data_IF_343883334330
#
_entry.id   IF_343883334330
#
_cell.length_a   1.000
_cell.length_b   1.000
_cell.length_c   1.000
_cell.angle_alpha   90.00
_cell.angle_beta   90.00
_cell.angle_gamma   90.00
#
_symmetry.space_group_name_H-M   'P 1'
#
loop_
_entity.id
_entity.type
_entity.pdbx_description
1 polymer ?
#
# COMPACT_ATOMS: atom_id res chain seq x y z
N UNK A 1 -16.00 -7.92 5.60
CA UNK A 1 -15.44 -7.08 4.33
C UNK A 1 -16.87 -7.39 3.50
N UNK A 2 -16.92 -6.29 2.75
CA UNK A 2 -18.19 -5.95 1.98
C UNK A 2 -17.76 -5.37 0.57
N UNK A 3 -18.34 -6.01 -0.71
CA UNK A 3 -18.05 -6.00 -2.05
C UNK A 3 -19.43 -5.16 -2.14
N UNK A 4 -19.21 -3.91 -3.06
CA UNK A 4 -20.03 -2.75 -3.40
C UNK A 4 -19.51 -2.77 -5.00
N UNK A 5 -21.12 -2.57 -6.10
CA UNK A 5 -20.88 -1.71 -7.14
C UNK A 5 -20.72 -0.50 -7.15
N UNK A 6 -20.42 -0.04 -7.88
CA UNK A 6 -19.96 1.15 -8.30
C UNK A 6 -20.07 2.09 -9.31
N UNK A 7 -21.35 2.55 -9.52
CA UNK A 7 -21.81 2.86 -10.91
C UNK A 7 -20.69 4.55 -11.24
N UNK A 8 -19.92 4.48 -12.27
CA UNK A 8 -18.80 5.31 -12.26
C UNK A 8 -19.69 6.22 -13.67
N UNK A 9 -21.23 6.62 -13.47
CA UNK A 9 -21.51 7.57 -14.52
C UNK A 9 -22.54 8.45 -13.44
N UNK A 10 -22.90 7.98 -12.85
CA UNK A 10 -23.48 8.63 -11.30
C UNK A 10 -22.78 8.68 -10.11
N UNK A 11 -21.98 7.91 -9.81
CA UNK A 11 -21.23 8.21 -8.71
C UNK A 11 -22.07 7.29 -7.31
N UNK A 12 -23.25 6.27 -7.91
CA UNK A 12 -23.55 5.60 -7.00
C UNK A 12 -23.16 4.26 -6.59
N UNK A 13 -23.44 4.06 -5.45
CA UNK A 13 -22.73 2.70 -4.90
C UNK A 13 -24.27 1.88 -4.16
N UNK A 14 -23.85 0.37 -4.68
CA UNK A 14 -24.43 -0.52 -4.34
C UNK A 14 -23.97 -1.75 -3.97
N UNK A 15 -24.27 -1.95 -2.18
CA UNK A 15 -23.76 -3.17 -1.28
C UNK A 15 -24.32 -4.34 -2.13
N UNK A 16 -23.40 -5.06 -2.56
CA UNK A 16 -23.24 -6.80 -3.40
C UNK A 16 -23.43 -7.76 -2.08
N UNK A 17 -22.53 -7.99 -1.71
CA UNK A 17 -22.92 -8.27 -0.07
C UNK A 17 -21.68 -8.54 1.04
N UNK A 18 -21.37 -9.35 2.11
CA UNK A 18 -20.69 -8.80 2.96
C UNK A 18 -20.31 -10.33 3.71
N UNK A 19 -18.74 -10.58 3.66
CA UNK A 19 -18.46 -11.36 4.27
C UNK A 19 -17.21 -11.17 5.62
N UNK A 20 -17.28 -11.97 6.80
CA UNK A 20 -17.00 -12.03 7.65
C UNK A 20 -14.89 -12.11 7.57
N UNK A 21 -14.00 -11.37 7.80
CA UNK A 21 -12.60 -11.51 7.81
C UNK A 21 -12.24 -12.60 8.74
N UNK A 22 -12.89 -12.99 9.57
CA UNK A 22 -12.45 -13.71 10.71
C UNK A 22 -10.75 -13.32 11.40
N UNK A 23 -10.69 -12.43 11.25
CA UNK A 23 -9.40 -11.68 11.93
C UNK A 23 -9.61 -10.30 12.30
N UNK A 24 -9.21 -9.67 13.24
CA UNK A 24 -9.39 -8.53 14.47
C UNK A 24 -8.80 -7.58 13.18
N UNK A 25 -9.12 -6.35 13.27
CA UNK A 25 -8.62 -4.71 12.54
C UNK A 25 -8.22 -5.23 11.23
N UNK A 26 -9.05 -5.54 10.18
CA UNK A 26 -8.42 -5.67 8.87
C UNK A 26 -8.17 -4.01 8.33
N UNK A 27 -6.51 -4.00 8.16
CA UNK A 27 -6.11 -2.61 8.01
C UNK A 27 -5.60 -2.57 5.92
N UNK A 28 -5.79 -3.49 5.39
CA UNK A 28 -5.08 -3.49 4.15
C UNK A 28 -6.17 -4.63 3.27
N UNK A 29 -6.46 -4.18 2.00
CA UNK A 29 -7.39 -5.06 0.87
C UNK A 29 -6.57 -4.75 -0.33
N UNK A 30 -6.78 -5.84 -1.11
CA UNK A 30 -6.43 -5.70 -2.50
C UNK A 30 -7.15 -6.81 -3.28
N UNK A 31 -7.48 -6.83 -4.34
CA UNK A 31 -7.91 -7.44 -5.45
C UNK A 31 -7.45 -7.72 -6.37
N UNK A 32 -7.70 -8.99 -7.08
CA UNK A 32 -7.30 -8.99 -8.76
C UNK A 32 -8.98 -9.68 -9.37
N UNK A 33 -9.21 -10.06 -10.21
CA UNK A 33 -10.62 -10.96 -10.59
C UNK A 33 -11.14 -12.01 -10.36
N UNK A 34 -10.06 -12.49 -9.21
CA UNK A 34 -10.18 -13.68 -8.86
C UNK A 34 -10.25 -13.74 -7.44
N UNK A 35 -9.40 -13.13 -6.74
CA UNK A 35 -9.48 -12.71 -5.19
C UNK A 35 -9.31 -11.77 -4.68
N UNK A 36 -9.69 -11.55 -3.53
CA UNK A 36 -9.88 -10.23 -2.36
C UNK A 36 -8.91 -10.97 -1.34
N UNK A 37 -7.83 -10.04 -1.00
CA UNK A 37 -7.27 -10.31 0.13
C UNK A 37 -7.37 -9.62 0.91
N UNK A 38 -7.16 -9.88 2.48
CA UNK A 38 -7.24 -8.31 3.97
C UNK A 38 -5.96 -9.33 4.77
N UNK A 39 -5.17 -7.90 5.15
CA UNK A 39 -4.18 -8.46 6.40
C UNK A 39 -4.98 -7.30 7.50
N UNK A 40 -5.27 -8.81 8.67
CA UNK A 40 -6.01 -8.30 9.81
C UNK A 40 -4.85 -8.13 10.61
N UNK A 41 -4.57 -6.89 10.89
CA UNK A 41 -3.44 -6.46 11.94
C UNK A 41 -3.47 -6.98 13.45
N UNK A 42 -4.29 -6.62 14.23
CA UNK A 42 -4.49 -7.17 15.44
C UNK A 42 -4.96 -8.49 15.04
N UNK A 43 -5.55 -9.04 14.24
CA UNK A 43 -5.59 -10.71 14.16
C UNK A 43 -4.37 -11.34 13.54
N UNK A 44 -3.18 -10.45 13.62
CA UNK A 44 -2.25 -11.45 13.17
C UNK A 44 -2.28 -12.24 11.40
N UNK A 45 -3.00 -12.00 10.98
CA UNK A 45 -3.61 -12.58 9.80
C UNK A 45 -3.64 -12.24 8.41
N UNK A 46 -3.70 -13.22 7.59
CA UNK A 46 -3.87 -12.83 6.05
C UNK A 46 -5.42 -13.86 5.62
N UNK A 47 -6.39 -13.35 5.43
CA UNK A 47 -7.78 -14.15 4.82
C UNK A 47 -8.12 -13.50 3.65
N UNK A 48 -8.25 -15.04 2.05
CA UNK A 48 -8.37 -14.97 1.19
C UNK A 48 -9.93 -15.46 0.82
N UNK A 49 -10.71 -14.37 -0.21
CA UNK A 49 -11.71 -14.81 -0.68
C UNK A 49 -11.55 -14.60 -2.04
N UNK A 50 -12.59 -15.72 -2.68
CA UNK A 50 -13.14 -15.98 -3.93
C UNK A 50 -13.92 -14.41 -4.04
N UNK A 51 -13.70 -14.08 -6.01
CA UNK A 51 -14.31 -13.06 -6.14
C UNK A 51 -15.46 -13.94 -7.28
N UNK A 52 -16.63 -13.76 -7.22
CA UNK A 52 -17.47 -14.41 -8.42
C UNK A 52 -17.98 -13.54 -9.40
N UNK A 53 -17.86 -13.82 -10.47
CA UNK A 53 -18.02 -13.32 -12.15
C UNK A 53 -19.24 -11.89 -11.77
N UNK A 54 -20.40 -12.47 -10.92
CA UNK A 54 -20.84 -11.27 -10.49
C UNK A 54 -20.82 -9.65 -9.50
N UNK A 55 -19.25 -9.96 -9.08
CA UNK A 55 -18.50 -9.23 -8.31
C UNK A 55 -18.65 -9.46 -6.54
N UNK A 56 -19.88 -10.41 -6.73
CA UNK A 56 -20.05 -10.79 -4.80
C UNK A 56 -18.42 -11.31 -4.42
N UNK A 57 -18.47 -11.66 -3.35
CA UNK A 57 -17.67 -12.62 -2.43
C UNK A 57 -18.34 -14.02 -2.24
N UNK A 58 -17.21 -14.61 -2.62
CA UNK A 58 -17.86 -15.73 -2.18
C UNK A 58 -17.42 -16.16 -0.45
N UNK A 59 -17.28 -16.94 0.08
CA UNK A 59 -16.90 -17.23 1.63
C UNK A 59 -15.48 -17.33 1.38
N UNK A 60 -14.94 -17.09 3.23
CA UNK A 60 -13.18 -17.07 2.96
C UNK A 60 -12.43 -18.51 2.44
N UNK A 61 -12.33 -18.85 2.03
CA UNK A 61 -11.20 -20.35 0.89
C UNK A 61 -9.92 -19.98 2.16
N UNK A 62 -8.98 -19.44 2.18
CA UNK A 62 -8.35 -19.77 3.71
C UNK A 62 -7.57 -18.67 4.27
N UNK A 63 -7.05 -19.02 5.46
CA UNK A 63 -6.45 -18.20 6.08
C UNK A 63 -4.90 -18.46 6.92
N UNK A 64 -4.38 -17.03 6.81
CA UNK A 64 -2.97 -17.56 6.78
C UNK A 64 -2.09 -16.35 8.05
N UNK A 65 -1.64 -17.10 8.81
CA UNK A 65 -0.99 -16.19 10.01
C UNK A 65 0.42 -16.07 10.33
N UNK A 66 0.46 -15.09 10.29
CA UNK A 66 2.07 -14.15 10.61
C UNK A 66 2.22 -15.05 12.22
N UNK A 67 3.41 -14.96 12.24
CA UNK A 67 4.19 -15.22 13.56
C UNK A 67 4.37 -14.11 14.55
N UNK A 68 4.52 -14.67 15.99
CA UNK A 68 5.50 -13.65 16.98
C UNK A 68 6.22 -13.54 16.51
N UNK A 69 7.03 -12.02 16.75
CA UNK A 69 8.23 -12.09 15.87
C UNK A 69 9.06 -11.56 17.19
N UNK A 70 10.01 -10.19 16.91
CA UNK A 70 10.83 -9.62 18.10
C UNK A 70 10.09 -9.41 19.40
N UNK A 71 11.04 -9.65 20.18
CA UNK A 71 11.37 -8.92 21.58
C UNK A 71 11.21 -6.91 21.61
N UNK A 72 11.66 -6.49 20.26
CA UNK A 72 12.75 -5.04 20.25
C UNK A 72 11.25 -4.29 20.33
N UNK A 73 10.35 -4.23 19.90
CA UNK A 73 9.30 -3.44 20.44
C UNK A 73 8.14 -4.02 20.81
N UNK A 74 7.38 -3.45 21.62
CA UNK A 74 5.56 -3.47 22.06
C UNK A 74 5.02 -4.39 20.99
N UNK A 75 5.14 -3.66 20.13
CA UNK A 75 4.31 -4.02 19.30
C UNK A 75 4.59 -5.14 18.28
N UNK A 76 5.57 -5.78 18.62
CA UNK A 76 6.10 -7.07 18.00
C UNK A 76 5.42 -8.06 19.04
N UNK A 77 5.34 -8.05 20.24
CA UNK A 77 4.75 -8.91 20.77
C UNK A 77 4.03 -9.99 20.97
N UNK A 78 3.09 -9.61 19.67
CA UNK A 78 2.27 -10.19 19.00
C UNK A 78 1.68 -10.30 17.75
N UNK A 79 1.27 -11.49 17.00
CA UNK A 79 1.47 -11.26 15.78
C UNK A 79 0.55 -10.03 14.93
N UNK A 80 1.11 -9.78 13.73
CA UNK A 80 0.74 -8.82 13.12
C UNK A 80 0.75 -8.69 11.53
N UNK A 81 -0.28 -8.64 10.55
CA UNK A 81 0.18 -8.24 9.46
C UNK A 81 -0.45 -7.43 8.90
N UNK A 82 0.13 -6.71 8.26
CA UNK A 82 -0.03 -5.13 7.75
C UNK A 82 -0.76 -4.84 6.46
N UNK A 83 0.34 -5.91 4.93
CA UNK A 83 -0.38 -5.60 3.60
C UNK A 83 -0.49 -7.10 3.48
N UNK A 84 -0.95 -7.14 2.38
CA UNK A 84 -0.62 -7.92 1.31
C UNK A 84 -1.05 -8.02 -0.33
N UNK A 85 -0.25 -8.55 -0.83
CA UNK A 85 -0.65 -7.69 -2.18
C UNK A 85 -0.01 -8.71 -3.41
N UNK A 86 -0.64 -8.85 -4.22
CA UNK A 86 -0.26 -9.67 -5.69
C UNK A 86 1.09 -9.07 -6.30
N UNK A 87 2.08 -9.65 -6.67
CA UNK A 87 2.96 -9.70 -7.49
C UNK A 87 2.22 -8.80 -8.76
N UNK A 88 3.28 -7.85 -9.77
CA UNK A 88 2.69 -7.59 -10.95
C UNK A 88 2.77 -8.87 -12.12
N UNK A 89 3.12 -9.99 -12.10
CA UNK A 89 3.14 -11.17 -12.72
C UNK A 89 2.17 -12.07 -12.55
N UNK A 90 1.57 -12.09 -11.38
CA UNK A 90 0.10 -12.74 -11.11
C UNK A 90 0.57 -14.21 -10.32
N UNK A 91 1.55 -14.29 -10.44
CA UNK A 91 2.26 -15.71 -10.05
C UNK A 91 2.28 -15.69 -8.24
N UNK A 92 2.49 -14.59 -7.27
CA UNK A 92 2.77 -14.76 -5.68
C UNK A 92 1.61 -13.70 -5.38
N UNK A 93 1.49 -14.01 -4.22
CA UNK A 93 1.42 -12.77 -3.25
C UNK A 93 2.52 -12.30 -1.92
N UNK A 94 2.76 -11.52 -1.73
CA UNK A 94 3.30 -10.84 -0.88
C UNK A 94 2.98 -10.62 0.23
N UNK A 95 2.94 -11.04 1.49
CA UNK A 95 2.19 -10.23 2.92
C UNK A 95 3.66 -9.75 4.03
N UNK A 96 3.30 -8.78 4.00
CA UNK A 96 4.34 -8.12 5.34
C UNK A 96 3.30 -8.79 6.82
N UNK A 97 4.64 -9.86 7.42
CA UNK A 97 4.64 -9.81 8.93
C UNK A 97 5.54 -9.15 9.78
N UNK A 98 4.36 -8.04 9.76
CA UNK A 98 5.19 -7.18 10.53
C UNK A 98 5.68 -7.19 12.03
N UNK A 99 5.00 -8.34 13.07
CA UNK A 99 6.01 -8.49 13.66
C UNK A 99 6.99 -9.49 14.12
N UNK A 100 7.28 -9.98 12.69
CA UNK A 100 8.61 -10.84 12.67
C UNK A 100 9.65 -10.59 11.51
N UNK A 101 9.34 -8.91 11.25
CA UNK A 101 9.84 -8.29 10.43
C UNK A 101 10.36 -9.01 9.31
N UNK A 102 9.47 -9.66 8.39
CA UNK A 102 9.46 -10.24 7.09
C UNK A 102 8.53 -10.11 6.25
N UNK A 103 8.72 -10.25 5.15
CA UNK A 103 8.10 -10.79 3.77
C UNK A 103 7.35 -12.04 3.15
N UNK A 104 6.59 -12.55 3.81
CA UNK A 104 6.15 -14.29 3.59
C UNK A 104 5.75 -13.56 2.02
N UNK A 105 5.89 -15.16 1.17
CA UNK A 105 5.32 -15.20 0.06
C UNK A 105 4.61 -16.15 -0.36
N UNK A 106 3.60 -16.44 -1.11
CA UNK A 106 2.56 -17.32 -1.30
C UNK A 106 2.36 -17.90 -2.84
N UNK A 107 2.57 -18.89 -3.28
CA UNK A 107 2.39 -18.82 -4.58
C UNK A 107 0.41 -19.32 -5.09
N UNK A 108 0.22 -18.26 -6.15
CA UNK A 108 -1.18 -18.68 -6.63
C UNK A 108 -1.03 -19.90 -7.30
N UNK A 109 -1.77 -21.18 -7.07
CA UNK A 109 -2.02 -22.17 -7.61
C UNK A 109 -3.18 -22.80 -8.47
N UNK A 110 -4.18 -21.88 -8.42
CA UNK A 110 -4.99 -21.82 -9.26
C UNK A 110 -5.89 -20.69 -9.40
N UNK A 111 -7.33 -21.02 -9.77
CA UNK A 111 -8.35 -19.54 -9.71
C UNK A 111 -8.92 -19.39 -8.06
N UNK A 112 -8.71 -20.24 -7.26
CA UNK A 112 -9.33 -20.31 -5.78
C UNK A 112 -8.11 -20.92 -4.61
N UNK A 113 -7.25 -20.46 -5.11
CA UNK A 113 -5.81 -21.65 -3.92
C UNK A 113 -4.76 -20.71 -3.89
N UNK A 114 -4.22 -20.36 -2.95
CA UNK A 114 -2.53 -20.09 -2.89
C UNK A 114 -2.20 -20.77 -1.70
N UNK A 115 -0.53 -21.13 -1.59
CA UNK A 115 0.02 -21.71 -0.53
C UNK A 115 1.03 -21.64 -0.19
N UNK A 116 1.23 -21.56 0.90
CA UNK A 116 2.68 -20.39 1.57
C UNK A 116 4.36 -21.54 0.55
N UNK A 117 4.60 -20.16 0.28
CA UNK A 117 6.24 -20.32 -0.39
C UNK A 117 7.08 -19.53 0.14
N UNK A 118 7.54 -19.89 1.66
CA UNK A 118 8.08 -19.10 2.60
C UNK A 118 8.09 -17.87 2.57
N UNK A 119 10.00 -17.76 3.05
CA UNK A 119 10.28 -16.22 3.58
C UNK A 119 10.57 -15.78 2.27
N UNK A 120 10.04 -14.58 1.87
CA UNK A 120 10.59 -13.67 0.53
C UNK A 120 11.89 -12.58 0.84
N UNK A 121 11.32 -12.55 2.07
CA UNK A 121 13.14 -11.53 2.89
C UNK A 121 12.67 -11.43 4.17
N UNK A 122 13.91 -11.28 4.84
CA UNK A 122 13.88 -10.37 6.48
C UNK A 122 14.90 -9.49 6.72
N UNK A 123 13.94 -8.36 6.81
CA UNK A 123 14.58 -7.41 7.20
C UNK A 123 14.89 -7.02 8.83
N UNK A 124 16.17 -6.32 9.56
CA UNK A 124 16.17 -6.07 10.41
C UNK A 124 15.72 -5.78 11.58
N UNK A 125 15.64 -6.29 12.57
CA UNK A 125 15.27 -6.30 13.77
C UNK A 125 14.71 -5.03 14.28
N UNK A 126 13.42 -4.96 14.64
CA UNK A 126 12.71 -3.37 14.54
C UNK A 126 12.47 -2.81 13.89
N UNK A 127 12.11 -3.70 12.34
CA UNK A 127 11.98 -2.63 11.03
C UNK A 127 9.94 -2.38 11.08
N UNK A 128 9.59 -3.59 11.18
CA UNK A 128 7.84 -3.64 11.24
C UNK A 128 7.35 -3.30 10.09
N UNK A 129 7.65 -4.15 8.89
CA UNK A 129 7.52 -4.28 7.46
C UNK A 129 6.09 -3.77 7.60
N UNK A 130 5.93 -2.64 6.68
CA UNK A 130 4.11 -2.62 6.46
C UNK A 130 3.24 -2.34 4.97
N UNK A 131 3.79 -1.85 4.36
CA UNK A 131 3.73 -1.49 2.85
C UNK A 131 4.69 -1.87 1.99
N UNK A 132 3.94 -2.35 0.32
CA UNK A 132 4.57 -2.73 -0.86
C UNK A 132 4.30 -1.94 -1.67
N UNK A 133 5.40 -1.65 -2.74
CA UNK A 133 4.72 -1.66 -3.88
C UNK A 133 5.90 -1.33 -4.95
N UNK A 134 5.31 -2.00 -6.36
CA UNK A 134 6.32 -2.26 -6.92
C UNK A 134 6.70 -1.15 -8.45
N UNK A 135 7.92 -1.47 -8.61
CA UNK A 135 8.09 -0.84 -9.36
C UNK A 135 7.23 -1.22 -10.59
N UNK A 136 7.49 0.47 -11.82
CA UNK A 136 6.35 -0.29 -12.94
C UNK A 136 6.60 -1.18 -13.76
N UNK A 137 7.83 -1.71 -14.11
CA UNK A 137 8.55 -2.46 -14.84
C UNK A 137 8.84 -3.82 -14.03
N UNK A 138 8.04 -4.14 -13.08
CA UNK A 138 7.70 -5.21 -12.35
C UNK A 138 8.89 -6.19 -12.08
N UNK A 139 10.35 -5.13 -11.88
CA UNK A 139 11.54 -5.71 -11.74
C UNK A 139 12.48 -5.35 -10.30
N UNK A 140 11.87 -4.15 -9.39
CA UNK A 140 11.81 -3.97 -8.11
C UNK A 140 10.95 -4.31 -7.10
N UNK A 141 10.97 -3.82 -5.93
CA UNK A 141 9.88 -3.80 -5.03
C UNK A 141 10.31 -2.99 -3.52
N UNK A 142 9.79 -2.31 -3.08
CA UNK A 142 9.96 -1.69 -2.08
C UNK A 142 9.03 -1.34 -0.87
N UNK A 143 9.72 -1.78 0.31
CA UNK A 143 9.09 -1.82 1.51
C UNK A 143 9.01 -0.60 2.15
N UNK A 144 7.90 -0.18 2.69
CA UNK A 144 8.47 1.05 3.98
C UNK A 144 7.65 -0.17 5.17
N UNK A 145 8.87 0.49 6.06
CA UNK A 145 8.25 0.19 7.45
C UNK A 145 8.30 1.08 8.50
N UNK A 146 7.06 0.72 9.43
CA UNK A 146 6.45 1.48 10.44
C UNK A 146 7.55 1.77 11.14
N UNK A 147 8.29 1.36 11.72
CA UNK A 147 8.69 1.28 13.14
C UNK A 147 10.23 1.70 12.94
N UNK A 148 11.29 1.08 12.06
CA UNK A 148 11.95 1.91 11.56
C UNK A 148 12.19 2.56 10.78
N UNK A 149 11.29 3.70 9.87
CA UNK A 149 11.22 4.55 8.99
C UNK A 149 11.39 4.54 7.90
N UNK A 150 12.50 3.30 7.53
CA UNK A 150 12.99 3.16 6.35
C UNK A 150 12.12 2.52 4.95
N UNK A 151 12.84 2.41 4.19
CA UNK A 151 12.64 1.94 2.60
C UNK A 151 13.37 1.05 2.46
N UNK A 152 13.29 -0.09 2.30
CA UNK A 152 13.97 -1.50 2.03
C UNK A 152 13.22 -1.40 0.67
N UNK A 153 14.49 -2.00 -0.61
CA UNK A 153 14.78 -2.14 -1.82
C UNK A 153 15.37 -3.48 -2.36
N UNK A 154 14.11 -4.37 -2.96
CA UNK A 154 14.58 -5.68 -3.19
C UNK A 154 14.30 -5.89 -4.62
N UNK A 155 15.26 -6.36 -5.23
CA UNK A 155 14.59 -7.23 -6.32
C UNK A 155 14.42 -8.23 -6.89
N UNK A 156 12.94 -8.25 -7.55
CA UNK A 156 11.84 -8.98 -7.95
C UNK A 156 12.73 -10.01 -9.35
N UNK A 157 12.41 -11.17 -9.28
CA UNK A 157 12.75 -12.31 -10.39
C UNK A 157 11.76 -13.16 -10.44
N UNK A 158 10.58 -13.52 -10.89
CA UNK A 158 9.36 -14.17 -10.67
C UNK A 158 9.77 -14.93 -9.47
N UNK A 159 9.42 -14.79 -8.00
CA UNK A 159 9.40 -15.51 -7.24
C UNK A 159 10.77 -15.25 -6.57
N UNK A 160 11.84 -15.39 -7.11
CA UNK A 160 13.41 -14.76 -6.35
C UNK A 160 13.24 -13.28 -6.18
N UNK A 161 14.22 -13.57 -4.88
CA UNK A 161 14.14 -11.74 -4.33
C UNK A 161 15.67 -11.91 -3.73
N UNK A 162 15.97 -10.43 -4.26
CA UNK A 162 17.81 -9.97 -3.67
C UNK A 162 16.87 -8.66 -3.21
N UNK A 163 17.76 -8.30 -2.18
CA UNK A 163 18.17 -7.27 -1.58
C UNK A 163 19.23 -6.43 -2.09
N UNK A 164 18.84 -5.22 -2.34
CA UNK A 164 19.35 -3.80 -2.91
C UNK A 164 19.80 -2.83 -2.31
N UNK A 165 18.96 -2.05 -1.28
CA UNK A 165 19.51 -1.17 -0.30
C UNK A 165 17.98 -0.66 0.55
N UNK A 166 19.09 -0.20 1.62
CA UNK A 166 17.86 0.21 2.91
C UNK A 166 18.09 1.98 2.88
N UNK A 167 17.09 2.32 3.14
CA UNK A 167 17.20 4.01 2.82
C UNK A 167 16.41 4.86 3.71
N UNK A 168 17.16 5.78 4.59
CA UNK A 168 15.70 6.53 5.30
C UNK A 168 14.77 7.60 4.47
N UNK A 169 13.40 7.33 5.40
CA UNK A 169 12.63 7.97 4.92
C UNK A 169 12.18 8.86 6.28
N UNK A 170 11.85 8.36 7.18
CA UNK A 170 11.93 9.05 8.11
C UNK A 170 13.48 9.40 8.98
N UNK A 171 13.86 10.99 8.94
CA UNK A 171 14.72 11.28 9.50
C UNK A 171 14.86 11.73 10.88
N UNK A 172 13.40 11.80 11.31
CA UNK A 172 12.88 12.81 12.60
C UNK A 172 12.92 11.37 13.83
N UNK A 173 13.27 9.78 13.65
CA UNK A 173 13.37 8.71 14.68
C UNK A 173 11.39 8.55 15.40
N UNK A 174 10.23 8.68 13.61
CA UNK A 174 9.46 9.16 14.68
C UNK A 174 8.69 7.67 14.83
N UNK A 175 8.87 6.82 14.46
CA UNK A 175 8.41 5.22 14.37
C UNK A 175 7.38 4.96 13.71
N UNK A 176 7.03 5.98 12.85
CA UNK A 176 5.77 5.89 12.29
C UNK A 176 5.85 5.92 10.67
N UNK A 177 6.42 5.10 9.75
CA UNK A 177 6.24 5.24 8.57
C UNK A 177 4.93 4.53 8.53
N UNK A 178 4.13 4.86 6.91
CA UNK A 178 3.11 4.84 6.78
C UNK A 178 3.19 4.16 5.19
N UNK A 179 2.91 4.71 4.11
CA UNK A 179 2.27 4.69 3.02
C UNK A 179 3.47 4.63 1.93
N UNK A 180 3.45 4.34 0.89
CA UNK A 180 4.56 3.90 -0.42
C UNK A 180 4.30 4.27 -1.42
N UNK A 181 4.68 4.53 -2.29
CA UNK A 181 4.12 4.60 -3.90
C UNK A 181 5.03 5.56 -4.84
N UNK A 182 5.04 4.00 -6.42
CA UNK A 182 5.74 4.77 -7.30
C UNK A 182 5.15 5.79 -8.29
N UNK A 183 5.80 6.71 -8.45
CA UNK A 183 4.72 7.60 -9.47
C UNK A 183 4.72 6.58 -10.78
N UNK A 184 3.42 6.90 -11.50
CA UNK A 184 2.97 6.01 -12.80
C UNK A 184 4.04 6.42 -13.89
N UNK A 185 4.93 7.14 -13.70
CA UNK A 185 6.07 7.54 -14.97
C UNK A 185 7.35 6.31 -14.41
N UNK A 186 7.47 6.28 -12.84
CA UNK A 186 8.55 5.39 -12.94
C UNK A 186 9.35 5.75 -12.13
N UNK A 187 9.15 7.14 -12.00
CA UNK A 187 10.81 7.59 -11.67
C UNK A 187 10.74 8.00 -10.50
N UNK A 188 10.26 8.59 -9.86
CA UNK A 188 10.04 8.53 -8.39
C UNK A 188 9.21 7.52 -7.32
N UNK A 189 9.68 7.87 -6.16
CA UNK A 189 8.78 6.73 -5.03
C UNK A 189 8.34 7.91 -3.87
N UNK A 190 7.55 7.79 -3.24
CA UNK A 190 6.86 8.70 -2.44
C UNK A 190 6.91 7.54 -1.25
N UNK A 191 7.13 8.20 0.12
CA UNK A 191 6.85 7.16 1.43
C UNK A 191 6.34 8.35 2.29
N UNK A 192 4.94 8.22 3.42
CA UNK A 192 4.76 8.97 4.06
C UNK A 192 5.14 9.02 5.39
N UNK A 193 5.45 9.59 6.55
CA UNK A 193 5.82 9.19 7.99
C UNK A 193 5.19 9.85 8.61
N UNK A 194 4.60 9.70 9.84
CA UNK A 194 4.15 10.11 10.45
C UNK A 194 4.50 10.47 12.24
N UNK A 195 4.12 11.28 13.16
CA UNK A 195 4.22 11.22 14.74
C UNK A 195 5.20 12.36 15.46
N UNK A 196 6.22 12.60 14.52
CA UNK A 196 7.34 13.32 14.41
C UNK A 196 7.46 14.68 13.46
N UNK A 197 7.34 14.08 12.27
CA UNK A 197 7.81 15.09 11.13
C UNK A 197 7.19 14.54 9.81
N UNK A 198 5.35 14.74 10.29
CA UNK A 198 4.65 14.00 9.54
C UNK A 198 4.68 14.72 8.02
N UNK A 199 4.71 13.88 7.15
CA UNK A 199 5.40 14.30 5.53
C UNK A 199 5.85 13.23 4.93
N UNK A 200 6.07 13.51 3.76
CA UNK A 200 6.29 12.50 2.30
C UNK A 200 7.69 12.62 1.89
N UNK A 201 8.34 11.83 1.88
CA UNK A 201 9.35 11.36 1.94
C UNK A 201 9.93 11.67 0.46
N UNK A 202 10.15 11.63 -0.97
CA UNK A 202 11.01 11.85 -2.20
C UNK A 202 11.85 11.42 -2.75
N UNK A 203 11.59 10.27 -3.32
CA UNK A 203 13.12 9.78 -3.90
C UNK A 203 13.30 9.38 -5.05
N UNK A 204 14.29 10.00 -6.07
CA UNK A 204 14.36 9.27 -7.53
C UNK A 204 14.98 7.97 -7.64
N UNK A 205 14.19 7.46 -8.61
CA UNK A 205 14.19 5.70 -8.48
C UNK A 205 15.37 6.29 -9.68
N UNK A 206 16.76 5.24 -9.76
CA UNK A 206 17.71 4.49 -10.58
C UNK A 206 16.60 3.54 -11.25
N UNK A 207 16.44 3.28 -12.83
CA UNK A 207 15.19 2.35 -13.57
C UNK A 207 16.32 1.28 -13.55
N UNK A 208 17.68 1.38 -13.82
CA UNK A 208 18.72 0.45 -14.29
C UNK A 208 18.66 -0.72 -12.80
N UNK A 209 18.93 -0.02 -11.51
CA UNK A 209 19.06 -0.71 -10.52
C UNK A 209 18.13 -0.40 -9.16
N UNK A 210 17.29 -0.22 -9.31
CA UNK A 210 16.14 0.05 -8.07
C UNK A 210 16.41 0.90 -7.51
N UNK A 211 17.52 1.47 -6.85
CA UNK A 211 18.03 2.01 -6.26
C UNK A 211 17.39 3.82 -6.08
N UNK A 212 17.50 3.96 -4.89
CA UNK A 212 17.00 5.53 -3.90
C UNK A 212 17.92 6.33 -4.17
N UNK A 213 17.84 7.36 -4.54
CA UNK A 213 18.15 8.61 -3.80
C UNK A 213 17.16 9.73 -3.52
N UNK A 214 17.05 9.93 -2.50
CA UNK A 214 16.27 11.13 -1.71
C UNK A 214 16.52 12.41 -2.41
N UNK A 215 15.69 12.92 -2.66
CA UNK A 215 15.61 14.14 -3.47
C UNK A 215 15.30 15.67 -3.12
N UNK A 216 14.10 15.26 -1.88
CA UNK A 216 13.21 15.68 -1.42
C UNK A 216 12.33 15.50 -0.35
N UNK A 217 12.16 16.04 0.78
CA UNK A 217 10.64 15.85 1.66
C UNK A 217 9.55 17.04 2.07
N UNK A 218 8.45 16.37 1.80
CA UNK A 218 7.30 17.43 1.70
C UNK A 218 6.52 17.92 3.29
N UNK A 219 6.49 18.26 4.07
CA UNK A 219 5.37 18.27 5.03
C UNK A 219 4.06 18.33 4.21
N UNK A 220 3.26 17.51 5.36
CA UNK A 220 1.75 17.28 5.65
C UNK A 220 1.07 18.20 6.96
N UNK A 221 -0.45 17.82 6.85
CA UNK A 221 -0.98 17.96 7.90
C UNK A 221 -0.62 16.79 8.74
N UNK A 222 -1.15 16.56 10.24
CA UNK A 222 -1.24 15.33 11.08
C UNK A 222 -1.61 14.00 10.72
N UNK A 223 -0.36 13.33 11.09
CA UNK A 223 -0.89 11.83 10.02
C UNK A 223 -1.43 11.46 9.09
N UNK A 224 -0.23 11.62 8.07
CA UNK A 224 -0.48 11.39 7.12
C UNK A 224 -0.30 9.30 6.25
N UNK A 225 -1.28 9.12 7.10
CA UNK A 225 -1.51 7.89 6.86
C UNK A 225 -1.73 6.71 5.34
N UNK A 226 -2.35 7.47 4.98
CA UNK A 226 -2.54 6.83 3.30
C UNK A 226 -2.41 7.84 2.34
N UNK A 227 -1.54 7.71 1.27
CA UNK A 227 -1.82 8.78 -0.09
C UNK A 227 -2.00 8.14 -1.34
N UNK A 228 -2.19 9.21 -2.28
CA UNK A 228 -2.55 8.02 -3.68
C UNK A 228 -2.01 9.20 -4.62
N UNK A 229 -1.35 9.05 -6.20
CA UNK A 229 -1.02 9.64 -6.56
C UNK A 229 -2.17 9.41 -7.98
N UNK A 230 -2.57 10.62 -8.33
CA UNK A 230 -3.60 10.09 -9.99
C UNK A 230 -3.13 9.80 -11.00
N UNK A 231 -3.86 8.91 -11.57
CA UNK A 231 -3.06 8.14 -12.62
C UNK A 231 -1.99 8.65 -14.03
N UNK A 232 -2.82 10.05 -13.74
CA UNK A 232 -2.12 11.18 -14.38
C UNK A 232 -0.58 11.47 -14.64
N UNK A 233 -0.33 11.37 -12.93
CA UNK A 233 0.88 11.68 -12.30
C UNK A 233 0.76 13.02 -12.10
N UNK A 234 0.09 13.60 -11.89
CA UNK A 234 -0.10 15.66 -11.87
C UNK A 234 -0.02 15.52 -10.54
N UNK A 235 -0.85 14.71 -9.33
CA UNK A 235 -1.43 15.00 -8.24
C UNK A 235 -1.12 13.77 -7.04
N UNK A 236 -0.58 14.42 -6.27
CA UNK A 236 -0.58 13.26 -5.20
C UNK A 236 -1.64 14.08 -3.81
N UNK A 237 -2.88 12.95 -3.37
CA UNK A 237 -3.61 13.25 -2.81
C UNK A 237 -3.48 12.58 -1.28
N UNK A 238 -3.35 13.09 0.19
CA UNK A 238 -3.02 12.62 0.45
C UNK A 238 -3.94 12.84 1.98
N UNK A 239 -4.03 12.07 2.92
CA UNK A 239 -4.89 12.13 3.77
C UNK A 239 -4.58 12.40 4.93
N UNK A 240 -4.53 13.39 5.70
CA UNK A 240 -3.50 13.60 7.09
C UNK A 240 -5.17 13.41 7.93
N UNK A 241 -5.42 12.22 8.99
CA UNK A 241 -6.54 11.84 9.18
C UNK A 241 -6.56 12.75 10.35
N UNK A 242 -5.60 13.23 11.49
CA UNK A 242 -5.54 13.98 12.25
C UNK A 242 -6.41 15.56 12.27
N UNK A 243 -6.05 15.56 10.80
CA UNK A 243 -6.75 17.10 10.42
C UNK A 243 -7.78 17.20 9.75
N UNK A 244 -8.92 16.04 9.63
CA UNK A 244 -9.80 15.65 8.99
C UNK A 244 -9.62 16.50 7.55
N UNK A 245 -8.73 15.94 6.79
CA UNK A 245 -8.45 16.63 5.50
C UNK A 245 -7.38 15.85 4.40
N UNK A 246 -8.29 15.26 3.38
CA UNK A 246 -6.82 15.11 2.15
C UNK A 246 -6.60 16.41 1.79
N UNK A 247 -5.09 16.88 1.71
CA UNK A 247 -4.33 17.68 1.13
C UNK A 247 -4.30 17.00 -0.66
N UNK A 248 -4.03 18.09 -1.54
CA UNK A 248 -3.99 17.61 -2.89
C UNK A 248 -2.77 18.46 -3.19
N UNK A 249 -1.52 17.70 -3.34
CA UNK A 249 -0.19 18.48 -3.98
C UNK A 249 -0.47 18.38 -5.42
N UNK A 250 0.48 19.35 -6.17
CA UNK A 250 0.98 19.05 -7.41
C UNK A 250 2.21 18.63 -7.85
N UNK A 251 2.15 17.82 -8.70
CA UNK A 251 3.89 16.83 -8.89
C UNK A 251 4.26 17.57 -9.49
N UNK A 252 5.75 18.02 -9.86
CA UNK A 252 6.66 18.34 -11.12
C UNK A 252 7.17 17.49 -11.30
N UNK A 253 7.01 16.81 -12.72
CA UNK A 253 7.05 15.61 -13.06
C UNK A 253 8.61 15.55 -13.59
N UNK A 254 9.53 16.08 -13.36
CA UNK A 254 11.02 16.65 -13.75
C UNK A 254 11.88 16.33 -12.80
N UNK A 255 11.25 16.73 -11.34
CA UNK A 255 11.98 16.46 -10.23
C UNK A 255 11.70 16.07 -9.18
N UNK A 256 10.08 15.49 -9.21
CA UNK A 256 9.14 14.94 -8.00
C UNK A 256 9.11 15.56 -6.90
N UNK A 257 9.06 17.25 -6.92
CA UNK A 257 8.93 17.71 -5.76
C UNK A 257 7.52 17.71 -5.92
N UNK A 258 7.13 18.19 -4.76
CA UNK A 258 5.37 18.11 -4.36
C UNK A 258 5.20 19.75 -4.04
N UNK A 259 3.97 20.50 -4.60
CA UNK A 259 3.48 21.64 -4.10
C UNK A 259 2.53 21.69 -3.74
N UNK A 260 1.75 22.31 -2.70
CA UNK A 260 0.75 22.51 -1.89
C UNK A 260 -0.41 23.15 -2.66
N UNK A 261 -1.47 22.58 -3.11
CA UNK A 261 -1.88 23.49 -4.43
C UNK A 261 -2.92 23.98 -3.58
N UNK A 262 -3.05 24.03 -1.76
CA UNK A 262 -4.32 25.21 -1.00
C UNK A 262 -5.84 24.18 -1.68
N UNK A 263 -5.52 23.43 -2.55
CA UNK A 263 -7.17 22.62 -2.36
C UNK A 263 -7.39 21.30 -1.59
N UNK A 264 -7.44 21.84 -0.08
CA UNK A 264 -8.10 20.68 0.75
C UNK A 264 -9.50 20.15 0.31
N UNK A 265 -9.85 18.94 0.87
CA UNK A 265 -10.85 18.21 0.88
C UNK A 265 -11.25 17.71 2.00
N UNK A 266 -12.52 18.34 2.83
CA UNK A 266 -12.67 18.22 4.28
C UNK A 266 -13.05 16.72 4.03
N UNK A 267 -12.50 15.80 4.85
CA UNK A 267 -12.66 14.42 5.03
C UNK A 267 -12.94 13.76 6.14
N UNK A 268 -13.89 13.44 7.47
CA UNK A 268 -13.66 12.98 8.91
C UNK A 268 -12.74 11.79 8.73
N UNK A 269 -11.47 11.72 9.30
CA UNK A 269 -10.56 10.63 9.78
C UNK A 269 -10.22 10.17 8.92
N UNK A 270 -10.16 10.77 7.52
CA UNK A 270 -9.55 9.82 5.88
C UNK A 270 -8.49 9.21 6.08
N UNK A 271 -8.54 8.34 5.93
CA UNK A 271 -7.48 6.95 5.65
C UNK A 271 -7.10 6.30 4.83
N UNK A 272 -7.62 5.99 3.85
CA UNK A 272 -7.34 5.88 2.25
C UNK A 272 -8.25 6.22 1.28
N UNK A 273 -6.98 6.68 0.28
CA UNK A 273 -7.55 7.37 -0.82
C UNK A 273 -7.45 6.39 -2.12
N UNK A 274 -8.42 6.01 -3.27
CA UNK A 274 -8.30 5.22 -3.97
C UNK A 274 -8.86 5.79 -5.65
N UNK A 275 -8.51 5.84 -6.11
CA UNK A 275 -8.79 6.13 -7.75
C UNK A 275 -9.84 4.76 -8.84
N UNK A 276 -11.27 4.89 -8.83
CA UNK A 276 -11.50 4.06 -9.74
C UNK A 276 -10.86 4.26 -11.02
N UNK A 277 -10.46 2.94 -11.99
CA UNK A 277 -10.02 2.89 -13.13
C UNK A 277 -11.18 3.34 -13.76
N UNK A 278 -10.82 4.78 -14.75
CA UNK A 278 -11.56 4.90 -15.52
C UNK A 278 -11.45 4.90 -16.76
N UNK A 279 -12.28 3.57 -17.66
CA UNK A 279 -11.43 3.69 -19.17
C UNK A 279 -11.76 4.95 -20.09
N UNK A 280 -10.37 5.19 -20.28
CA UNK A 280 -10.30 6.54 -21.14
C UNK A 280 -11.05 6.78 -22.15
N UNK A 281 -12.54 6.81 -22.53
CA UNK A 281 -12.96 7.41 -23.74
C UNK A 281 -11.93 8.61 -24.53
N UNK A 282 -11.33 8.05 -25.78
CA UNK A 282 -10.65 9.03 -26.62
C UNK A 282 -11.28 9.92 -27.02
N UNK A 283 -10.81 11.20 -25.87
CA UNK A 283 -11.55 12.74 -26.52
C UNK A 283 -12.11 13.68 -25.40
N UNK A 284 -11.85 13.16 -24.44
CA UNK A 284 -12.43 13.90 -22.74
C UNK A 284 -11.02 14.17 -22.40
N UNK A 285 -10.76 15.02 -22.27
CA UNK A 285 -9.60 15.71 -21.48
C UNK A 285 -9.43 15.72 -19.94
N UNK A 286 -8.30 15.31 -19.14
CA UNK A 286 -8.51 15.20 -17.79
C UNK A 286 -9.39 14.83 -16.91
N UNK A 287 -8.73 13.40 -16.90
CA UNK A 287 -9.80 12.66 -15.39
C UNK A 287 -10.21 13.16 -14.54
N UNK A 288 -11.93 13.19 -14.26
CA UNK A 288 -12.57 13.66 -13.45
C UNK A 288 -12.49 12.61 -12.24
N UNK A 289 -11.90 12.75 -11.19
CA UNK A 289 -12.09 11.77 -9.99
C UNK A 289 -12.95 12.13 -9.37
N UNK A 290 -13.53 10.95 -8.53
CA UNK A 290 -14.84 11.04 -7.42
C UNK A 290 -14.25 10.37 -6.31
N UNK A 291 -14.01 10.94 -5.14
CA UNK A 291 -14.22 10.60 -4.01
C UNK A 291 -15.11 10.27 -3.12
N UNK A 292 -15.17 8.80 -2.59
CA UNK A 292 -15.84 8.09 -2.08
C UNK A 292 -16.20 8.18 -0.75
N UNK A 293 -16.56 9.06 -0.03
CA UNK A 293 -17.22 8.80 1.22
C UNK A 293 -17.09 7.92 2.15
N UNK A 294 -17.28 7.72 3.61
CA UNK A 294 -17.59 6.00 3.78
C UNK A 294 -18.96 6.04 4.19
#
# INVERSE_FOLDING_TARGET
>A
MSAIAFDSTTGKMKLLNTQPTQGADPCYVETNDNFLLTANYTGGSMSLFPVNLDGTLGAMSAQFKGTTGGTYMPNQQQAHMHAACFTPDGSYVLATDFSADRILKYEITGMESIKEAGVAATLPAGSGPRHITFSTDSRFFYVMSEMSGKVSVYGWNYGKVRPIQEIAADTANGHGGADIHVSPDGKFLYASCRLKNDGIAIFRIDRATGKLTRVGYQPTGKHPRHFNITPNGKFLLCASRDENRIQVFSIDKATGMLTDTGQDIAVDRAVCVKFYPTVMQPGIGDGQFRIIEK
#
